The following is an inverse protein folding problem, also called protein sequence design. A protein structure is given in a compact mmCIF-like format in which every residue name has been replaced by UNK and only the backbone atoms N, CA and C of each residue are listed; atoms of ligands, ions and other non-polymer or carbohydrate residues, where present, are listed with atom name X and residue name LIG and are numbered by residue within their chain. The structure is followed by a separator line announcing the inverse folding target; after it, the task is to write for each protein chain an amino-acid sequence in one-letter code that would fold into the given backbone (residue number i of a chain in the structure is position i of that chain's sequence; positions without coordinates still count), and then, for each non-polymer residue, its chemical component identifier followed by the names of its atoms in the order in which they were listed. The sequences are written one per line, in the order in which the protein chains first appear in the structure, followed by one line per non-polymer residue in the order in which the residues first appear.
data_IF_361698534233
#
_entry.id   IF_361698534233
#
_cell.length_a   1.000
_cell.length_b   1.000
_cell.length_c   1.000
_cell.angle_alpha   90.00
_cell.angle_beta   90.00
_cell.angle_gamma   90.00
#
_symmetry.space_group_name_H-M   'P 1'
#
loop_
_entity.id
_entity.type
_entity.pdbx_description
1 polymer ?
#
# COMPACT_ATOMS: atom_id res chain seq x y z
N UNK A 1 -10.02 -0.87 17.95
CA UNK A 1 -9.00 -1.17 17.01
C UNK A 1 -10.03 -1.23 16.04
N UNK A 2 -9.48 -0.58 14.75
CA UNK A 2 -9.82 -0.50 13.63
C UNK A 2 -10.15 -1.73 12.27
N UNK A 3 -11.28 -2.27 12.19
CA UNK A 3 -10.92 -3.53 11.40
C UNK A 3 -11.00 -3.72 9.99
N UNK A 4 -9.30 -3.36 10.05
CA UNK A 4 -8.65 -3.55 8.77
C UNK A 4 -7.85 -4.80 9.05
N UNK A 5 -8.65 -5.98 8.62
CA UNK A 5 -7.83 -7.37 8.84
C UNK A 5 -6.64 -7.50 7.36
N UNK A 6 -5.75 -8.46 7.87
CA UNK A 6 -4.44 -8.15 6.78
C UNK A 6 -4.81 -8.61 5.92
N UNK A 7 -6.51 -9.88 5.75
CA UNK A 7 -6.78 -10.42 4.68
C UNK A 7 -7.10 -9.70 3.70
N UNK A 8 -7.96 -8.65 4.62
CA UNK A 8 -9.07 -7.30 3.61
C UNK A 8 -8.35 -6.58 2.97
N UNK A 9 -7.23 -6.25 3.59
CA UNK A 9 -5.76 -5.39 3.21
C UNK A 9 -5.45 -6.50 1.60
N UNK A 10 -4.83 -7.33 1.73
CA UNK A 10 -4.94 -8.06 0.28
C UNK A 10 -5.13 -8.10 -0.64
N UNK A 11 -6.74 -8.66 -0.16
CA UNK A 11 -8.18 -8.72 -1.52
C UNK A 11 -8.10 -7.45 -1.79
N UNK A 12 -8.40 -6.37 -1.63
CA UNK A 12 -8.94 -5.42 -1.69
C UNK A 12 -7.90 -4.49 -2.79
N UNK A 13 -6.80 -4.49 -1.97
CA UNK A 13 -5.41 -3.35 -2.41
C UNK A 13 -4.46 -4.23 -3.24
N UNK A 14 -4.12 -5.63 -2.71
CA UNK A 14 -2.96 -6.26 -3.65
C UNK A 14 -3.20 -7.41 -4.51
N UNK A 15 -4.60 -7.70 -4.53
CA UNK A 15 -5.16 -8.74 -5.27
C UNK A 15 -6.03 -8.29 -6.91
N UNK A 16 -7.11 -7.49 -6.37
CA UNK A 16 -7.85 -6.70 -7.45
C UNK A 16 -6.97 -5.37 -8.09
N UNK A 17 -7.14 -4.23 -6.74
CA UNK A 17 -6.66 -2.98 -7.22
C UNK A 17 -5.08 -2.53 -7.58
N UNK A 18 -4.00 -3.37 -7.14
CA UNK A 18 -2.67 -2.88 -7.53
C UNK A 18 -1.86 -4.32 -7.78
N UNK A 19 -0.88 -3.96 -8.53
CA UNK A 19 0.37 -4.98 -8.88
C UNK A 19 1.65 -4.50 -7.77
N UNK A 20 1.83 -5.51 -7.08
CA UNK A 20 3.22 -5.44 -5.99
C UNK A 20 4.23 -6.63 -6.33
N UNK A 21 5.47 -5.68 -6.77
CA UNK A 21 6.76 -6.32 -6.94
C UNK A 21 7.58 -6.11 -5.68
N UNK A 22 8.04 -7.43 -5.03
CA UNK A 22 8.81 -7.34 -4.03
C UNK A 22 10.44 -7.98 -4.65
N UNK A 23 11.43 -6.72 -3.97
CA UNK A 23 12.63 -7.28 -4.51
C UNK A 23 13.35 -7.18 -3.28
N UNK A 24 14.75 -7.22 -3.09
CA UNK A 24 15.30 -7.52 -1.97
C UNK A 24 15.53 -6.15 -1.17
N UNK A 25 15.51 -4.86 -2.20
CA UNK A 25 15.47 -3.69 -1.09
C UNK A 25 14.35 -2.33 -1.59
N UNK A 26 13.74 -3.40 -2.52
CA UNK A 26 12.71 -2.51 -3.23
C UNK A 26 11.07 -3.12 -2.97
N UNK A 27 9.81 -2.25 -3.06
CA UNK A 27 8.52 -2.72 -2.95
C UNK A 27 8.27 -1.91 -4.02
N UNK A 28 7.69 -2.30 -4.99
CA UNK A 28 7.13 -1.71 -6.13
C UNK A 28 6.24 -1.88 -6.56
N UNK A 29 4.99 -0.79 -6.20
CA UNK A 29 3.44 -0.79 -6.29
C UNK A 29 3.00 0.07 -7.26
N UNK A 30 1.81 -0.43 -7.89
CA UNK A 30 1.18 -0.50 -9.10
C UNK A 30 -0.29 0.00 -8.88
N UNK A 31 -0.23 0.83 -8.92
CA UNK A 31 -2.04 1.13 -8.59
C UNK A 31 -3.17 0.99 -10.34
N UNK A 32 -3.95 0.41 -10.23
CA UNK A 32 -4.67 0.53 -11.63
C UNK A 32 -5.39 1.94 -11.59
N UNK A 33 -5.86 2.52 -12.79
CA UNK A 33 -5.99 4.00 -12.56
C UNK A 33 -7.37 3.89 -12.24
N UNK A 34 -8.77 2.65 -12.29
CA UNK A 34 -9.52 3.29 -12.03
C UNK A 34 -10.15 2.85 -10.28
N UNK A 35 -8.22 2.69 -9.86
CA UNK A 35 -8.80 1.74 -8.23
C UNK A 35 -9.67 3.01 -6.88
N UNK A 36 -10.47 2.89 -6.52
CA UNK A 36 -11.58 3.64 -6.05
C UNK A 36 -10.68 4.31 -4.75
N UNK A 37 -9.43 3.63 -4.28
CA UNK A 37 -8.32 3.90 -3.27
C UNK A 37 -7.03 4.69 -3.48
N UNK A 38 -6.92 4.41 -4.91
CA UNK A 38 -5.82 4.98 -5.04
C UNK A 38 -5.24 5.99 -4.49
N UNK A 39 -6.15 7.71 -4.07
CA UNK A 39 -5.79 8.83 -3.69
C UNK A 39 -5.32 8.48 -1.86
N UNK A 40 -6.36 7.39 -0.90
CA UNK A 40 -5.78 6.95 -0.26
C UNK A 40 -4.62 6.49 0.01
N UNK A 41 -4.29 5.67 -0.73
CA UNK A 41 -3.13 4.50 -0.20
C UNK A 41 -1.84 5.92 -0.60
N UNK A 42 -2.08 6.61 -1.31
CA UNK A 42 -0.86 7.93 -1.93
C UNK A 42 -0.89 8.56 -0.80
N UNK A 43 -1.77 9.06 -0.10
CA UNK A 43 -1.91 9.99 1.31
C UNK A 43 -1.10 9.14 2.53
N UNK A 44 -1.57 7.79 2.63
CA UNK A 44 -0.83 6.97 4.03
C UNK A 44 0.36 7.17 3.49
N UNK A 45 0.42 6.21 2.29
CA UNK A 45 2.62 6.26 1.99
C UNK A 45 3.09 7.56 1.89
N UNK A 46 2.41 8.62 1.33
CA UNK A 46 3.26 9.86 1.96
C UNK A 46 3.75 10.47 3.60
N UNK A 47 2.54 9.77 4.14
CA UNK A 47 2.61 10.52 5.55
C UNK A 47 3.80 9.12 5.80
N UNK A 48 3.37 7.44 6.27
CA UNK A 48 4.75 6.87 6.46
C UNK A 48 6.14 7.36 5.98
N UNK A 49 6.03 7.80 4.99
CA UNK A 49 7.25 8.61 3.99
C UNK A 49 8.21 9.28 4.92
N UNK A 50 6.89 10.32 5.45
CA UNK A 50 7.81 11.60 6.10
C UNK A 50 7.35 11.53 7.37
N UNK A 51 7.45 10.28 7.94
CA UNK A 51 7.65 9.77 9.33
C UNK A 51 9.24 9.66 9.13
N UNK A 52 9.92 9.52 7.68
CA UNK A 52 11.36 8.89 8.08
C UNK A 52 11.85 7.55 8.86
N UNK A 53 13.16 7.63 8.10
CA UNK A 53 13.61 6.34 8.24
C UNK A 53 13.21 5.50 9.54
N UNK A 54 12.87 4.45 9.45
CA UNK A 54 12.47 3.44 10.21
C UNK A 54 14.03 2.55 10.58
N UNK A 55 14.58 3.58 11.46
CA UNK A 55 16.14 3.14 12.30
C UNK A 55 15.56 2.08 13.52
N UNK A 56 15.50 0.91 12.78
CA UNK A 56 15.64 -0.16 13.93
C UNK A 56 16.70 -0.18 14.79
#
# INVERSE_FOLDING_TARGET
MERAQCHTIREKLFKIGALVRVSVRRVLVLMASGYPYERIFQQVYWNLRALHPLRC
#
